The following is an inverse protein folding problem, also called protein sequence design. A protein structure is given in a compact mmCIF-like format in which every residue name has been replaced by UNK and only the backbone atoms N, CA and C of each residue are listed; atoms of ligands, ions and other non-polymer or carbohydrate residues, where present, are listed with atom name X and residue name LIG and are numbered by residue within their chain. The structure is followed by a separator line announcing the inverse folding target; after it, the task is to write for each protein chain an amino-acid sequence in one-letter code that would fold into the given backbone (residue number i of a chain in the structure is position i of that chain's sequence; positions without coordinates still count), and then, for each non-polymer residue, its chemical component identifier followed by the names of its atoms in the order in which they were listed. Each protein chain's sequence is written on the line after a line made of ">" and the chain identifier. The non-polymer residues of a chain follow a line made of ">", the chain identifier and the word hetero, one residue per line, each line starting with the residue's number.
data_IF_244917338158
#
_entry.id   IF_244917338158
#
_cell.length_a   1.000
_cell.length_b   1.000
_cell.length_c   1.000
_cell.angle_alpha   90.00
_cell.angle_beta   90.00
_cell.angle_gamma   90.00
#
_symmetry.space_group_name_H-M   'P 1'
#
loop_
_entity.id
_entity.type
_entity.pdbx_description
1 polymer ?
#
# COMPACT_ATOMS: atom_id res chain seq x y z
N UNK A 1 11.04 2.99 -103.25
CA UNK A 1 11.04 3.31 -102.38
C UNK A 1 11.24 1.13 -102.01
N UNK A 2 12.33 1.12 -101.14
CA UNK A 2 13.24 -0.30 -100.55
C UNK A 2 12.03 -0.94 -100.04
N UNK A 3 11.65 -2.34 -100.67
CA UNK A 3 11.15 -3.37 -99.98
C UNK A 3 11.43 -3.84 -98.75
N UNK A 4 12.35 -3.40 -98.30
CA UNK A 4 13.22 -3.37 -96.78
C UNK A 4 12.78 -2.28 -95.77
N UNK A 5 12.44 -1.79 -96.53
CA UNK A 5 12.20 -0.66 -95.39
C UNK A 5 10.83 -0.70 -94.99
N UNK A 6 9.80 -0.65 -96.50
CA UNK A 6 8.32 -0.80 -95.49
C UNK A 6 7.68 -2.03 -94.83
N UNK A 7 8.76 -3.09 -94.87
CA UNK A 7 8.57 -4.30 -94.17
C UNK A 7 8.96 -3.94 -92.58
N UNK A 8 10.21 -2.80 -92.48
CA UNK A 8 10.24 -2.31 -91.36
C UNK A 8 9.36 -1.80 -90.84
N UNK A 9 8.67 -0.76 -91.50
CA UNK A 9 7.63 0.47 -91.22
C UNK A 9 6.56 -0.51 -90.48
N UNK A 10 6.00 -1.59 -91.25
CA UNK A 10 4.71 -2.07 -90.76
C UNK A 10 5.16 -3.36 -89.62
N UNK A 11 5.87 -3.53 -89.65
CA UNK A 11 6.52 -4.33 -88.32
C UNK A 11 6.26 -3.45 -86.62
N UNK A 12 7.29 -2.34 -87.57
CA UNK A 12 6.89 -0.74 -86.07
C UNK A 12 5.92 -0.25 -85.75
N UNK A 13 4.96 -0.08 -86.83
CA UNK A 13 2.94 0.06 -86.73
C UNK A 13 2.80 -0.77 -85.38
N UNK A 14 2.92 -2.42 -86.30
CA UNK A 14 2.31 -2.83 -85.11
C UNK A 14 2.53 -3.24 -83.67
N UNK A 15 4.52 -2.98 -83.92
CA UNK A 15 4.46 -4.06 -82.63
C UNK A 15 5.04 -2.47 -81.60
N UNK A 16 5.12 -1.31 -81.97
CA UNK A 16 5.30 -0.25 -80.53
C UNK A 16 4.14 0.37 -79.90
N UNK A 17 2.97 -0.28 -80.28
CA UNK A 17 2.08 0.45 -79.66
C UNK A 17 1.54 -0.51 -78.16
N UNK A 18 1.68 -1.82 -78.73
CA UNK A 18 1.76 -3.32 -77.48
C UNK A 18 2.90 -2.54 -76.52
N UNK A 19 4.08 -2.53 -77.14
CA UNK A 19 5.25 -1.89 -76.29
C UNK A 19 5.00 -1.61 -75.54
N UNK A 20 4.34 0.08 -76.00
CA UNK A 20 4.04 1.08 -74.89
C UNK A 20 3.09 0.62 -73.80
N UNK A 21 1.48 -0.17 -74.21
CA UNK A 21 0.81 -0.53 -73.33
C UNK A 21 1.55 -1.20 -72.23
N UNK A 22 2.56 -2.03 -72.62
CA UNK A 22 3.40 -3.08 -71.46
C UNK A 22 4.05 -2.36 -71.03
N UNK A 23 5.08 -1.61 -71.34
CA UNK A 23 5.04 -0.21 -70.33
C UNK A 23 4.26 0.20 -69.41
N UNK A 24 3.41 0.90 -70.27
CA UNK A 24 2.18 1.76 -69.42
C UNK A 24 1.94 0.91 -67.84
N UNK A 25 1.62 -0.52 -68.31
CA UNK A 25 1.51 -1.57 -67.13
C UNK A 25 2.02 -1.45 -66.09
N UNK A 26 2.94 -1.90 -66.62
CA UNK A 26 4.65 -1.86 -65.90
C UNK A 26 5.11 -0.89 -64.92
N UNK A 27 3.94 0.62 -65.52
CA UNK A 27 4.56 1.80 -64.30
C UNK A 27 3.57 1.76 -63.35
N UNK A 28 1.80 1.64 -64.12
CA UNK A 28 1.38 1.81 -63.10
C UNK A 28 1.38 0.62 -62.17
N UNK A 29 1.41 -0.87 -62.15
CA UNK A 29 1.98 -1.04 -61.63
C UNK A 29 2.88 -1.39 -60.62
N UNK A 30 4.11 -0.61 -61.01
CA UNK A 30 4.75 -0.33 -59.75
C UNK A 30 4.82 0.85 -58.99
N UNK A 31 3.93 1.76 -59.59
CA UNK A 31 3.06 2.88 -58.55
C UNK A 31 1.90 2.46 -57.50
N UNK A 32 1.51 1.55 -57.57
CA UNK A 32 0.60 0.76 -56.74
C UNK A 32 0.95 -0.32 -56.18
N UNK A 33 2.27 -0.78 -56.50
CA UNK A 33 2.98 -1.33 -55.41
C UNK A 33 3.95 -0.72 -54.57
N UNK A 34 4.10 0.51 -55.07
CA UNK A 34 5.13 0.85 -54.38
C UNK A 34 4.21 2.17 -53.34
N UNK A 35 2.69 2.63 -53.53
CA UNK A 35 2.27 3.04 -52.89
C UNK A 35 1.64 2.00 -51.60
N UNK A 36 1.13 0.78 -51.85
CA UNK A 36 0.98 0.04 -51.19
C UNK A 36 1.53 -0.72 -50.02
N UNK A 37 3.20 -0.86 -50.49
CA UNK A 37 4.08 -1.30 -49.46
C UNK A 37 3.99 0.48 -48.54
N UNK A 38 4.41 1.51 -48.75
CA UNK A 38 4.27 2.85 -47.77
C UNK A 38 3.16 2.85 -46.53
N UNK A 39 1.66 2.15 -47.85
CA UNK A 39 0.52 2.27 -46.52
C UNK A 39 0.80 1.08 -46.26
N UNK A 40 1.56 0.13 -46.04
CA UNK A 40 1.60 -1.01 -45.34
C UNK A 40 2.73 -0.71 -44.35
N UNK A 41 3.98 -0.16 -44.62
CA UNK A 41 4.81 0.69 -43.57
C UNK A 41 4.06 1.18 -42.50
N UNK A 42 3.65 2.30 -42.81
CA UNK A 42 2.68 3.44 -42.13
C UNK A 42 1.93 2.75 -41.02
N UNK A 43 0.73 1.81 -41.33
CA UNK A 43 0.37 0.61 -40.95
C UNK A 43 0.99 0.42 -39.47
N UNK A 44 2.33 -0.55 -40.20
CA UNK A 44 2.40 -1.52 -39.53
C UNK A 44 3.47 -0.48 -38.32
N UNK A 45 3.98 0.60 -38.79
CA UNK A 45 4.35 1.94 -37.37
C UNK A 45 3.55 2.04 -36.25
N UNK A 46 2.57 2.74 -36.66
CA UNK A 46 1.24 2.69 -36.47
C UNK A 46 0.56 1.82 -35.33
N UNK A 47 0.33 1.16 -35.59
CA UNK A 47 0.42 -0.35 -35.17
C UNK A 47 0.93 -0.95 -33.95
N UNK A 48 2.44 -0.53 -34.15
CA UNK A 48 3.41 -0.58 -33.01
C UNK A 48 3.81 0.43 -31.95
N UNK A 49 2.88 1.84 -32.39
CA UNK A 49 3.10 3.00 -31.72
C UNK A 49 1.49 2.90 -30.82
N UNK A 50 0.69 2.44 -31.46
CA UNK A 50 -0.67 2.43 -30.82
C UNK A 50 -0.73 0.97 -29.57
N UNK A 51 0.05 0.20 -30.13
CA UNK A 51 0.50 -0.94 -29.11
C UNK A 51 1.42 -0.55 -27.87
N UNK A 52 2.47 0.24 -27.81
CA UNK A 52 3.30 0.36 -27.49
C UNK A 52 2.81 1.50 -26.35
N UNK A 53 1.90 2.35 -26.52
CA UNK A 53 0.97 3.36 -25.56
C UNK A 53 -0.05 2.66 -24.93
N UNK A 54 -0.79 1.81 -25.39
CA UNK A 54 -1.86 0.99 -24.76
C UNK A 54 -1.35 0.19 -23.96
N UNK A 55 0.03 -0.23 -24.02
CA UNK A 55 0.77 -1.27 -23.25
C UNK A 55 1.31 -0.80 -22.14
N UNK A 56 1.41 0.69 -22.25
CA UNK A 56 2.41 1.70 -20.76
C UNK A 56 1.46 2.13 -20.42
N UNK A 57 -0.50 2.81 -20.86
CA UNK A 57 -1.25 3.08 -20.27
C UNK A 57 -2.52 1.94 -19.45
N UNK A 58 -1.97 0.65 -20.00
CA UNK A 58 -2.33 -0.39 -19.24
C UNK A 58 -1.61 -0.72 -17.89
N UNK A 59 -0.04 -0.56 -18.19
CA UNK A 59 0.97 -1.12 -16.70
C UNK A 59 0.70 0.23 -15.64
N UNK A 60 0.50 1.20 -16.69
CA UNK A 60 0.15 3.05 -15.45
C UNK A 60 -0.95 2.41 -14.74
N UNK A 61 -1.94 2.05 -15.39
CA UNK A 61 -3.75 1.75 -14.85
C UNK A 61 -3.50 1.10 -13.66
N UNK A 62 -2.77 -0.42 -13.96
CA UNK A 62 -2.49 -1.07 -12.96
C UNK A 62 -1.43 -1.06 -12.16
N UNK A 63 -0.48 -0.24 -12.34
CA UNK A 63 0.02 0.26 -10.98
C UNK A 63 -0.70 0.68 -9.83
N UNK A 64 -1.25 1.89 -10.43
CA UNK A 64 -1.93 2.36 -10.00
C UNK A 64 -3.07 2.03 -9.08
N UNK A 65 -3.71 0.98 -9.72
CA UNK A 65 -5.34 0.32 -9.32
C UNK A 65 -4.33 -0.50 -8.15
N UNK A 66 -3.43 -1.16 -8.25
CA UNK A 66 -2.67 -2.08 -7.34
C UNK A 66 -2.15 -1.27 -6.11
N UNK A 67 -1.72 0.04 -6.14
CA UNK A 67 -1.26 0.90 -4.89
C UNK A 67 -2.59 1.44 -4.49
N UNK A 68 -3.43 1.48 -4.83
CA UNK A 68 -4.61 2.21 -4.22
C UNK A 68 -5.37 0.51 -3.38
N UNK A 69 -5.33 -0.26 -4.05
CA UNK A 69 -5.82 -1.43 -3.08
C UNK A 69 -4.61 -1.75 -1.98
N UNK A 70 -3.87 -1.60 -2.30
CA UNK A 70 -2.46 -2.41 -0.72
C UNK A 70 -3.15 -1.16 -0.12
N UNK A 71 -2.99 0.27 -0.34
CA UNK A 71 -3.55 1.31 0.36
C UNK A 71 -4.79 1.27 1.29
N UNK A 72 -6.00 0.44 0.34
CA UNK A 72 -7.17 0.46 1.09
C UNK A 72 -7.21 -0.81 2.33
N UNK A 73 -6.77 -1.74 1.85
CA UNK A 73 -6.37 -2.92 2.50
C UNK A 73 -5.39 -2.38 3.94
N UNK A 74 -4.42 -2.11 3.89
CA UNK A 74 -3.54 -1.44 4.85
C UNK A 74 -4.82 -0.24 6.07
N UNK A 75 -5.17 0.30 5.29
CA UNK A 75 -6.51 1.49 6.42
C UNK A 75 -7.32 0.28 7.13
N UNK A 76 -8.01 -0.85 6.25
CA UNK A 76 -9.22 -1.86 6.59
C UNK A 76 -8.53 -2.26 7.73
N UNK A 77 -7.24 -3.20 7.62
CA UNK A 77 -6.79 -4.08 8.82
C UNK A 77 -6.07 -2.96 9.96
N UNK A 78 -5.68 -1.58 9.44
CA UNK A 78 -5.35 -0.63 10.65
C UNK A 78 -6.85 -0.45 11.74
N UNK A 79 -8.16 -0.24 10.39
CA UNK A 79 -9.66 0.09 11.37
C UNK A 79 -9.70 -0.80 12.29
N UNK A 80 -9.51 -2.50 12.04
CA UNK A 80 -9.81 -3.71 12.57
C UNK A 80 -8.62 -3.58 13.48
N UNK A 81 -7.74 -3.60 13.34
CA UNK A 81 -6.37 -4.19 14.42
C UNK A 81 -6.69 -2.62 15.96
N UNK A 82 -7.39 -1.29 15.74
CA UNK A 82 -7.87 -0.54 16.55
C UNK A 82 -8.91 -0.89 17.31
N UNK A 83 -9.79 -1.55 16.53
CA UNK A 83 -11.33 -2.19 16.92
C UNK A 83 -10.89 -3.01 17.97
N UNK A 84 -10.24 -4.00 17.88
CA UNK A 84 -9.91 -5.14 18.63
C UNK A 84 -9.01 -4.59 19.95
N UNK A 85 -8.24 -3.73 19.37
CA UNK A 85 -7.42 -3.22 20.73
C UNK A 85 -8.56 -2.27 21.74
N UNK A 86 -9.33 -1.50 21.12
CA UNK A 86 -10.48 -0.70 22.40
C UNK A 86 -10.98 -2.00 22.87
N UNK A 87 -11.51 -2.91 22.08
CA UNK A 87 -12.66 -3.63 22.84
C UNK A 87 -11.94 -4.72 23.81
N UNK A 88 -10.55 -5.09 23.65
CA UNK A 88 -9.72 -5.14 24.92
C UNK A 88 -9.41 -4.46 26.13
N UNK A 89 -9.12 -3.40 25.56
CA UNK A 89 -9.52 -2.34 26.75
C UNK A 89 -10.32 -1.83 27.22
N UNK A 90 -11.53 -1.97 26.84
CA UNK A 90 -13.03 -1.92 27.25
C UNK A 90 -13.25 -2.87 28.35
N UNK A 91 -13.07 -4.18 27.81
CA UNK A 91 -13.02 -5.26 28.65
C UNK A 91 -12.14 -5.13 29.90
N UNK A 92 -10.73 -4.53 29.77
CA UNK A 92 -10.13 -4.52 30.73
C UNK A 92 -10.37 -3.35 32.30
N UNK A 93 -10.94 -2.45 31.21
CA UNK A 93 -11.68 -1.05 32.36
C UNK A 93 -12.99 -1.25 32.59
N UNK A 94 -13.66 -2.59 32.42
CA UNK A 94 -14.91 -3.10 32.60
C UNK A 94 -14.62 -3.43 34.19
N UNK A 95 -13.59 -4.44 34.24
CA UNK A 95 -13.11 -5.30 34.88
C UNK A 95 -12.45 -4.75 36.45
N UNK A 96 -11.79 -3.56 35.74
CA UNK A 96 -10.99 -2.65 36.96
C UNK A 96 -12.51 -1.81 37.41
N UNK A 97 -13.25 -1.09 36.67
CA UNK A 97 -14.39 -0.45 37.52
C UNK A 97 -15.06 -1.27 38.34
N UNK A 98 -15.43 -2.64 38.01
CA UNK A 98 -16.31 -3.24 38.85
C UNK A 98 -15.44 -3.76 40.32
N UNK A 99 -14.30 -3.95 40.23
CA UNK A 99 -13.14 -4.14 41.57
C UNK A 99 -13.39 -3.09 41.90
N UNK A 100 -12.94 -1.66 41.44
CA UNK A 100 -12.94 -0.83 42.55
C UNK A 100 -14.24 0.16 43.29
N UNK A 101 -15.52 -0.17 42.54
CA UNK A 101 -17.20 -0.43 42.72
C UNK A 101 -17.15 -1.01 44.34
N UNK A 102 -17.01 -2.65 44.17
CA UNK A 102 -16.96 -3.45 45.25
C UNK A 102 -16.42 -3.71 46.44
N UNK A 103 -14.92 -2.86 46.12
CA UNK A 103 -13.82 -2.59 47.26
C UNK A 103 -14.10 -0.88 47.61
N UNK A 104 -14.56 -0.03 47.47
CA UNK A 104 -14.53 1.18 47.56
C UNK A 104 -14.03 1.11 49.36
N UNK A 105 -14.87 0.16 50.16
CA UNK A 105 -14.02 0.33 51.56
C UNK A 105 -13.04 0.16 51.74
N UNK A 106 -12.37 -0.45 51.04
CA UNK A 106 -10.70 -1.25 51.16
C UNK A 106 -10.41 -0.06 51.21
N UNK A 107 -8.86 0.21 51.82
CA UNK A 107 -7.81 0.88 51.41
C UNK A 107 -7.23 1.00 49.86
N UNK A 108 -7.01 2.06 49.06
CA UNK A 108 -6.51 2.13 47.97
C UNK A 108 -5.65 1.27 47.57
N UNK A 109 -4.69 0.99 48.36
CA UNK A 109 -3.22 0.13 47.55
C UNK A 109 -3.51 -1.38 47.67
N UNK A 110 -4.97 -1.59 48.07
CA UNK A 110 -5.43 -3.01 48.26
C UNK A 110 -6.44 -3.27 46.49
N UNK A 111 -6.96 -2.15 46.78
CA UNK A 111 -8.22 -2.19 45.79
C UNK A 111 -7.29 -1.66 44.07
N UNK A 112 -5.79 -1.00 44.16
CA UNK A 112 -4.95 -1.19 42.95
C UNK A 112 -4.34 -2.39 43.07
N UNK A 113 -3.76 -3.35 43.92
CA UNK A 113 -3.09 -4.67 43.65
C UNK A 113 -3.98 -5.62 43.60
N UNK A 114 -5.59 -5.33 43.64
CA UNK A 114 -6.73 -6.49 43.25
C UNK A 114 -6.96 -5.92 41.34
N UNK A 115 -6.74 -4.80 41.30
CA UNK A 115 -7.05 -4.93 39.79
C UNK A 115 -5.88 -5.06 38.94
N UNK A 116 -4.71 -4.95 39.19
CA UNK A 116 -3.18 -5.29 39.13
C UNK A 116 -3.06 -6.57 38.66
N UNK A 117 -3.90 -7.69 39.79
CA UNK A 117 -3.71 -8.75 39.31
C UNK A 117 -4.72 -9.75 38.95
N UNK A 118 -5.96 -9.15 38.96
CA UNK A 118 -6.66 -9.59 37.70
C UNK A 118 -6.57 -9.38 36.53
N UNK A 119 -5.69 -8.32 36.07
CA UNK A 119 -5.48 -8.08 34.67
C UNK A 119 -3.91 -8.76 33.92
N UNK A 120 -2.87 -8.95 35.48
CA UNK A 120 -1.14 -9.46 34.94
C UNK A 120 -1.41 -10.37 34.06
N UNK A 121 -2.30 -11.83 34.37
CA UNK A 121 -2.14 -12.33 33.53
C UNK A 121 -2.94 -12.49 32.08
N UNK A 122 -3.82 -11.59 31.93
CA UNK A 122 -4.30 -11.65 30.68
C UNK A 122 -3.82 -11.18 29.34
N UNK A 123 -4.13 -12.17 28.40
CA UNK A 123 -3.06 -12.36 26.88
C UNK A 123 -4.09 -12.25 25.90
N UNK A 124 -3.70 -11.33 24.88
CA UNK A 124 -4.43 -11.52 23.73
C UNK A 124 -3.72 -11.75 22.44
N UNK A 125 -4.10 -11.49 21.34
CA UNK A 125 -3.20 -11.50 20.25
C UNK A 125 -2.34 -12.79 20.06
N UNK A 126 -2.62 -14.18 20.41
CA UNK A 126 -1.67 -15.20 20.30
C UNK A 126 -0.60 -15.11 21.28
N UNK A 127 -0.92 -14.34 22.39
CA UNK A 127 0.33 -13.99 23.52
C UNK A 127 0.75 -12.88 23.62
N UNK A 128 0.82 -12.18 22.34
CA UNK A 128 1.74 -10.83 22.54
C UNK A 128 1.14 -9.67 22.66
N UNK A 129 -0.17 -9.50 22.88
CA UNK A 129 -0.98 -8.49 23.85
C UNK A 129 -0.96 -8.82 25.10
N UNK A 130 -0.75 -7.74 25.91
CA UNK A 130 -0.12 -7.26 27.11
C UNK A 130 -1.45 -6.00 27.40
N UNK A 131 -1.31 -5.73 29.35
CA UNK A 131 -1.72 -4.85 29.87
C UNK A 131 -0.56 -3.71 30.77
N UNK A 132 -0.51 -2.54 30.84
CA UNK A 132 0.09 -2.08 31.66
C UNK A 132 -1.21 -0.79 32.10
N UNK A 133 -0.59 -0.58 33.40
CA UNK A 133 -1.20 0.35 33.88
C UNK A 133 -0.38 1.53 34.63
N UNK A 134 -0.41 2.88 34.14
CA UNK A 134 0.38 3.57 34.93
C UNK A 134 -0.31 5.05 35.49
N UNK A 135 -0.22 5.81 36.47
CA UNK A 135 -1.08 6.98 36.95
C UNK A 135 -0.62 8.29 35.95
N UNK A 136 -1.31 9.24 36.18
CA UNK A 136 -1.41 10.47 35.18
C UNK A 136 0.03 11.21 35.74
N UNK A 137 0.58 10.80 36.47
CA UNK A 137 1.49 11.50 36.86
C UNK A 137 3.32 10.80 36.49
N UNK A 138 2.73 9.71 35.90
CA UNK A 138 3.86 8.50 34.74
C UNK A 138 4.46 7.53 36.09
N UNK A 139 3.71 7.45 36.92
CA UNK A 139 4.10 6.29 38.19
C UNK A 139 3.04 5.07 37.28
N UNK A 140 4.32 4.43 37.44
CA UNK A 140 3.92 2.91 37.04
C UNK A 140 2.98 2.21 38.17
N UNK A 141 1.68 1.14 37.85
CA UNK A 141 1.18 0.68 38.74
C UNK A 141 1.37 -0.85 38.59
N UNK A 142 1.12 -1.29 37.22
CA UNK A 142 1.38 -2.79 36.72
C UNK A 142 2.19 -2.61 35.40
N UNK A 143 2.55 -3.60 35.06
CA UNK A 143 3.58 -4.13 33.77
C UNK A 143 3.37 -5.13 33.26
N UNK A 144 2.72 -6.17 32.76
CA UNK A 144 2.61 -7.50 32.59
C UNK A 144 3.72 -8.15 31.82
N UNK A 145 4.56 -7.93 30.88
CA UNK A 145 5.77 -8.64 30.99
C UNK A 145 7.15 -7.48 31.33
N UNK A 146 7.36 -6.96 32.22
CA UNK A 146 8.46 -6.14 32.67
C UNK A 146 7.88 -5.32 34.32
N UNK A 147 7.61 -5.87 35.04
CA UNK A 147 7.30 -5.87 36.49
C UNK A 147 8.38 -4.93 37.30
N UNK A 148 9.65 -4.98 36.75
CA UNK A 148 10.86 -4.37 37.12
C UNK A 148 10.49 -2.78 37.12
N UNK A 149 10.08 -2.49 36.62
CA UNK A 149 9.14 -0.48 36.14
C UNK A 149 8.11 -0.36 37.16
N UNK A 150 7.74 -1.12 37.81
CA UNK A 150 6.19 -0.67 38.76
C UNK A 150 6.72 -0.51 39.97
N UNK A 151 6.32 0.65 40.46
CA UNK A 151 6.49 1.90 41.38
C UNK A 151 7.60 2.73 40.71
N UNK A 152 8.20 2.70 39.82
CA UNK A 152 9.26 3.96 38.71
C UNK A 152 8.45 4.89 38.16
N UNK A 153 8.88 6.20 38.15
CA UNK A 153 8.68 7.34 37.25
C UNK A 153 8.87 6.59 35.88
N UNK A 154 7.76 7.27 35.09
CA UNK A 154 8.29 6.88 33.62
C UNK A 154 8.57 7.89 32.89
N UNK A 155 8.23 9.00 33.25
CA UNK A 155 8.30 10.58 32.56
C UNK A 155 9.60 10.58 31.90
N UNK A 156 10.61 9.74 32.30
CA UNK A 156 11.78 10.20 31.85
C UNK A 156 12.15 9.10 30.47
N UNK A 157 11.14 7.84 30.43
CA UNK A 157 11.64 6.93 29.15
C UNK A 157 11.32 7.26 28.32
N UNK A 158 12.11 7.09 27.14
CA UNK A 158 11.73 6.96 25.91
C UNK A 158 12.14 5.84 25.26
N UNK A 159 11.54 5.73 24.22
CA UNK A 159 11.71 4.45 23.30
C UNK A 159 13.19 4.23 22.35
N UNK A 160 13.66 3.25 21.44
CA UNK A 160 14.88 3.45 20.63
C UNK A 160 15.22 4.49 19.53
N UNK A 161 14.12 5.06 19.44
CA UNK A 161 14.21 6.29 18.42
C UNK A 161 14.69 8.08 19.35
N UNK A 162 14.59 7.88 20.82
CA UNK A 162 14.54 8.99 21.69
C UNK A 162 13.28 9.70 21.65
N UNK A 163 12.13 8.97 21.50
CA UNK A 163 10.71 9.70 21.77
C UNK A 163 10.16 9.21 23.18
N UNK A 164 9.70 10.33 23.89
CA UNK A 164 9.43 10.21 24.87
C UNK A 164 7.89 9.80 25.40
N UNK A 165 7.73 8.20 25.23
CA UNK A 165 6.48 8.04 24.72
C UNK A 165 5.05 8.09 25.82
N UNK A 166 5.99 7.99 27.26
CA UNK A 166 5.00 7.93 28.41
C UNK A 166 4.59 9.42 28.85
N UNK A 167 5.45 10.52 28.16
CA UNK A 167 4.81 11.77 28.42
C UNK A 167 3.85 12.17 27.51
N UNK A 168 3.81 11.44 26.01
CA UNK A 168 3.44 11.55 25.13
C UNK A 168 1.66 10.73 25.09
N UNK A 169 2.03 9.69 25.39
CA UNK A 169 0.37 8.82 25.99
C UNK A 169 -0.06 10.03 27.29
N UNK A 170 0.34 10.60 28.16
CA UNK A 170 -0.46 11.63 29.08
C UNK A 170 -0.46 12.68 28.00
N UNK A 171 0.06 13.78 27.34
CA UNK A 171 -0.49 14.80 27.05
C UNK A 171 -1.37 14.17 25.81
N UNK A 172 -1.74 13.47 25.18
CA UNK A 172 -2.53 12.64 24.29
C UNK A 172 -4.15 12.52 25.17
N UNK A 173 -3.68 12.76 26.21
CA UNK A 173 -5.25 12.22 27.20
C UNK A 173 -5.84 14.04 27.66
N UNK A 174 -4.82 14.48 28.31
CA UNK A 174 -4.71 16.21 28.82
C UNK A 174 -5.16 16.94 27.42
N UNK A 175 -4.78 17.20 26.49
CA UNK A 175 -4.68 18.32 25.80
C UNK A 175 -6.26 17.96 24.80
N UNK A 176 -7.17 17.09 24.75
CA UNK A 176 -7.84 16.42 23.72
C UNK A 176 -9.34 15.95 24.58
N UNK A 177 -9.20 15.90 26.24
CA UNK A 177 -10.80 15.51 27.02
C UNK A 177 -11.20 14.08 26.50
N UNK A 178 -10.35 13.04 25.69
CA UNK A 178 -10.38 12.31 24.81
C UNK A 178 -10.40 11.46 26.14
N UNK A 179 -11.60 10.14 26.32
CA UNK A 179 -11.25 8.86 27.05
C UNK A 179 -10.65 7.54 26.61
N UNK A 180 -10.49 7.87 25.14
CA UNK A 180 -9.14 7.10 24.61
C UNK A 180 -8.36 7.53 23.44
N UNK A 181 -7.41 6.84 23.33
CA UNK A 181 -6.50 7.38 22.29
C UNK A 181 -5.68 6.05 21.57
N UNK A 182 -5.30 6.22 20.56
CA UNK A 182 -4.23 5.32 19.99
C UNK A 182 -2.89 6.05 19.78
N UNK A 183 -1.66 5.38 20.33
CA UNK A 183 -0.16 5.81 20.05
C UNK A 183 0.42 4.60 19.44
N UNK A 184 1.50 5.22 18.46
CA UNK A 184 2.47 4.24 18.07
C UNK A 184 3.53 4.74 18.10
N UNK A 185 4.62 3.74 18.83
CA UNK A 185 5.94 3.71 19.93
C UNK A 185 6.73 3.17 19.76
N UNK A 186 8.01 2.67 19.38
CA UNK A 186 9.20 1.40 19.53
C UNK A 186 9.37 0.82 21.02
N UNK A 187 8.58 -0.47 21.23
CA UNK A 187 8.96 -1.12 22.14
C UNK A 187 9.30 -2.95 22.55
N UNK A 188 10.22 -3.66 23.14
CA UNK A 188 9.93 -5.03 22.95
C UNK A 188 9.10 -5.56 23.04
N UNK A 189 9.13 -6.34 22.29
CA UNK A 189 7.94 -7.41 22.32
C UNK A 189 7.97 -8.50 23.28
N UNK A 190 6.99 -8.94 24.02
CA UNK A 190 6.99 -9.82 24.77
C UNK A 190 8.07 -11.36 24.00
N UNK A 191 9.27 -11.73 24.87
CA UNK A 191 9.90 -12.72 24.23
C UNK A 191 10.92 -12.60 22.97
N UNK A 192 11.40 -11.22 22.55
CA UNK A 192 12.07 -10.83 20.95
C UNK A 192 12.99 -9.74 21.86
N UNK A 193 14.41 -10.00 22.08
CA UNK A 193 15.32 -9.16 22.31
C UNK A 193 15.30 -7.22 21.70
N UNK A 194 14.72 -7.01 20.80
CA UNK A 194 14.65 -5.61 19.61
C UNK A 194 13.52 -4.99 19.99
N UNK A 195 13.35 -3.84 19.75
CA UNK A 195 12.37 -2.92 19.74
C UNK A 195 12.29 -2.78 18.26
N UNK A 196 10.88 -2.71 18.02
CA UNK A 196 9.81 -2.30 16.41
C UNK A 196 9.06 -1.73 16.76
#
# INVERSE_FOLDING_TARGET
>A
MNALTDRKLLYTIKTVPFALIILFVILLLSLVVNDSQKTALQLEQNLIATNLLKQKETIAQRVESTYDQVRYERRKIIASLKSQVKHHVDIAYQVAMTIYQENQDKPEQDVKRMISEALRNVRYDDGNGYFFIFQTDGLFVMHATNPKQEGKQGLEMSDSQGVPYIKNFINKFTSSNRMNAYYRWWFKKPNQPDEY
#
